data_IF_653619920283
#
_entry.id   IF_653619920283
#
_cell.length_a   1.000
_cell.length_b   1.000
_cell.length_c   1.000
_cell.angle_alpha   90.00
_cell.angle_beta   90.00
_cell.angle_gamma   90.00
#
_symmetry.space_group_name_H-M   'P 1'
#
loop_
_entity.id
_entity.type
_entity.pdbx_description
1 polymer ?
#
# COMPACT_ATOMS: atom_id res chain seq x y z
N UNK A 1 1.96 6.20 -17.19
CA UNK A 1 2.66 5.01 -16.32
C UNK A 1 1.92 3.77 -16.50
N UNK A 2 1.68 3.12 -17.12
CA UNK A 2 0.77 1.85 -16.84
C UNK A 2 1.17 1.03 -15.53
N UNK A 3 -0.29 0.79 -14.77
CA UNK A 3 -0.57 0.35 -13.50
C UNK A 3 0.40 -1.10 -13.76
N UNK A 4 1.49 -0.74 -12.68
CA UNK A 4 3.02 -1.76 -12.66
C UNK A 4 2.34 -2.66 -12.29
N UNK A 5 2.56 -3.70 -13.05
CA UNK A 5 2.61 -5.03 -13.01
C UNK A 5 2.96 -5.59 -11.34
N UNK A 6 2.64 -5.98 -10.51
CA UNK A 6 3.23 -5.91 -9.01
C UNK A 6 3.63 -7.71 -8.95
N UNK A 7 4.90 -7.64 -8.59
CA UNK A 7 5.88 -8.82 -8.26
C UNK A 7 5.49 -9.68 -7.13
N UNK A 8 6.10 -10.66 -7.90
CA UNK A 8 5.35 -12.11 -7.11
C UNK A 8 5.73 -11.70 -5.59
N UNK A 9 6.31 -11.38 -5.14
CA UNK A 9 7.02 -11.16 -3.79
C UNK A 9 6.09 -9.54 -3.43
N UNK A 10 5.61 -8.95 -3.70
CA UNK A 10 4.55 -7.76 -3.27
C UNK A 10 3.27 -8.29 -3.59
N UNK A 11 2.21 -9.29 -4.29
CA UNK A 11 1.38 -10.34 -4.50
C UNK A 11 1.30 -11.11 -2.79
N UNK A 12 2.55 -12.07 -3.12
CA UNK A 12 2.59 -13.02 -1.58
C UNK A 12 2.68 -11.87 -0.44
N UNK A 13 3.65 -10.97 -0.21
CA UNK A 13 3.40 -10.08 0.69
C UNK A 13 2.10 -8.94 1.32
N UNK A 14 1.42 -9.05 0.63
CA UNK A 14 0.08 -8.33 0.77
C UNK A 14 -1.14 -9.13 1.52
N UNK A 15 -0.67 -10.70 1.05
CA UNK A 15 -2.03 -11.57 1.05
C UNK A 15 -1.89 -12.25 2.37
N UNK A 16 -0.20 -12.32 2.24
CA UNK A 16 0.10 -13.67 3.65
C UNK A 16 0.94 -12.90 4.79
N UNK A 17 0.96 -11.51 4.05
CA UNK A 17 2.52 -11.60 5.45
C UNK A 17 2.07 -9.93 6.13
N UNK A 18 1.52 -9.94 7.29
CA UNK A 18 0.97 -8.54 8.35
C UNK A 18 2.10 -7.80 8.52
N UNK A 19 3.51 -8.46 8.77
CA UNK A 19 4.72 -7.26 8.78
C UNK A 19 5.65 -7.56 7.67
N UNK A 20 5.10 -6.51 6.77
CA UNK A 20 5.55 -6.46 5.21
C UNK A 20 6.93 -5.88 5.48
N UNK A 21 7.56 -4.98 6.47
CA UNK A 21 8.63 -4.53 6.90
C UNK A 21 9.69 -5.16 7.25
N UNK A 22 9.26 -6.54 7.62
CA UNK A 22 10.43 -7.30 7.84
C UNK A 22 10.79 -7.88 6.68
N UNK A 23 10.11 -8.35 5.95
CA UNK A 23 10.55 -8.63 4.17
C UNK A 23 11.24 -7.85 3.75
N UNK A 24 10.90 -6.46 3.44
CA UNK A 24 12.11 -5.18 3.17
C UNK A 24 12.94 -5.73 3.84
N UNK A 25 13.41 -5.55 5.04
CA UNK A 25 14.13 -5.64 5.63
C UNK A 25 15.25 -6.85 5.50
N UNK A 26 14.96 -7.99 5.56
CA UNK A 26 15.51 -9.27 5.23
C UNK A 26 15.83 -9.62 3.90
N UNK A 27 15.04 -9.14 2.93
CA UNK A 27 15.57 -8.79 1.40
C UNK A 27 16.90 -7.49 1.52
N UNK A 28 16.50 -6.85 2.16
CA UNK A 28 18.32 -5.78 2.02
C UNK A 28 19.11 -6.24 2.67
N UNK A 29 18.91 -7.19 3.73
CA UNK A 29 19.73 -7.77 4.46
C UNK A 29 20.91 -8.93 3.28
N UNK A 30 19.51 -9.91 2.98
CA UNK A 30 19.91 -10.49 2.17
C UNK A 30 20.87 -10.10 0.56
N UNK A 31 20.61 -9.08 0.47
CA UNK A 31 21.23 -8.34 -0.77
C UNK A 31 22.77 -7.81 -0.45
N UNK A 32 23.11 -7.03 1.01
CA UNK A 32 24.06 -6.93 1.29
C UNK A 32 24.81 -7.69 1.97
N UNK A 33 24.31 -9.20 2.37
CA UNK A 33 25.54 -10.35 2.37
C UNK A 33 26.32 -10.97 1.41
N UNK A 34 25.43 -11.00 0.09
CA UNK A 34 25.76 -11.81 -1.17
C UNK A 34 26.49 -10.44 -1.94
N UNK A 35 25.90 -9.21 -2.49
CA UNK A 35 26.74 -8.35 -3.00
C UNK A 35 28.27 -7.48 -2.61
N UNK A 36 29.08 -7.54 -2.95
CA UNK A 36 30.05 -6.16 -2.68
C UNK A 36 29.34 -5.02 -2.98
N UNK A 37 28.91 -5.01 -4.26
CA UNK A 37 28.34 -3.53 -5.17
C UNK A 37 27.07 -2.75 -4.22
N UNK A 38 26.04 -3.95 -3.44
CA UNK A 38 25.30 -3.65 -2.36
C UNK A 38 25.99 -2.85 -1.13
N UNK A 39 26.97 -3.36 -0.92
CA UNK A 39 27.52 -3.20 0.47
C UNK A 39 28.20 -1.83 -0.03
N UNK A 40 29.41 -1.76 -0.62
CA UNK A 40 29.95 -0.55 -1.14
C UNK A 40 29.16 0.76 -1.47
N UNK A 41 28.03 0.69 -2.19
CA UNK A 41 26.19 1.22 -2.09
C UNK A 41 25.96 1.87 -1.10
N UNK A 42 25.69 1.01 0.12
CA UNK A 42 25.45 1.68 1.48
C UNK A 42 26.45 2.87 2.12
N UNK A 43 27.56 1.48 1.94
CA UNK A 43 28.62 2.54 3.22
C UNK A 43 29.30 3.62 2.54
N UNK A 44 29.11 3.84 1.08
CA UNK A 44 29.45 4.85 -0.03
C UNK A 44 28.17 6.19 0.44
N UNK A 45 26.58 5.79 0.94
CA UNK A 45 25.86 6.53 1.10
C UNK A 45 26.21 7.29 2.44
N UNK A 46 26.02 6.88 3.47
CA UNK A 46 26.27 6.94 4.96
C UNK A 46 27.59 7.51 4.91
N UNK A 47 28.58 7.15 4.63
CA UNK A 47 30.23 8.30 4.38
C UNK A 47 29.57 9.78 3.70
N UNK A 48 29.49 9.52 2.66
CA UNK A 48 29.24 10.80 2.29
C UNK A 48 27.86 11.62 2.91
N UNK A 49 27.01 10.85 4.07
CA UNK A 49 26.40 11.59 4.86
C UNK A 49 27.11 12.18 6.28
N UNK A 50 28.68 12.11 6.17
CA UNK A 50 29.40 12.21 7.39
C UNK A 50 29.72 10.99 8.11
N UNK A 51 29.29 9.96 8.12
CA UNK A 51 29.64 9.21 8.88
C UNK A 51 31.36 8.63 8.87
N UNK A 52 31.87 7.72 9.99
CA UNK A 52 33.30 6.88 9.46
C UNK A 52 32.91 5.40 9.27
N UNK A 53 32.69 4.85 8.03
CA UNK A 53 32.19 3.38 8.36
C UNK A 53 33.61 2.78 7.78
N UNK A 54 34.69 1.67 8.45
CA UNK A 54 35.50 1.00 8.27
C UNK A 54 35.64 -0.07 6.85
N UNK A 55 36.14 -0.37 6.00
CA UNK A 55 35.85 -1.62 4.73
C UNK A 55 35.58 -2.96 5.36
N UNK A 56 34.90 -3.44 4.62
CA UNK A 56 34.68 -4.87 5.44
C UNK A 56 33.99 -5.49 6.05
N UNK A 57 32.72 -4.60 6.02
CA UNK A 57 31.94 -4.74 7.29
C UNK A 57 30.82 -5.84 6.85
N UNK A 58 30.93 -7.05 8.02
CA UNK A 58 29.84 -8.01 7.88
C UNK A 58 28.48 -7.79 8.05
N UNK A 59 27.18 -8.15 7.38
CA UNK A 59 26.28 -7.75 7.39
C UNK A 59 25.49 -8.20 8.24
N UNK A 60 24.72 -8.31 9.39
CA UNK A 60 23.61 -9.73 9.98
C UNK A 60 22.25 -8.99 9.77
N UNK A 61 21.06 -9.99 9.37
CA UNK A 61 19.89 -9.44 10.20
C UNK A 61 20.23 -10.19 11.74
N UNK A 62 19.66 -9.16 12.56
CA UNK A 62 19.15 -9.83 13.97
C UNK A 62 17.94 -10.36 13.98
N UNK A 63 18.05 -11.81 14.67
CA UNK A 63 16.54 -12.81 14.62
C UNK A 63 15.68 -12.18 14.79
N UNK A 64 14.40 -12.08 14.78
CA UNK A 64 13.00 -12.12 15.39
C UNK A 64 13.09 -12.95 16.61
N UNK A 65 13.27 -12.19 17.56
CA UNK A 65 12.63 -12.70 19.32
C UNK A 65 11.74 -11.89 19.53
N UNK A 66 10.16 -12.90 19.86
CA UNK A 66 9.18 -11.93 20.23
C UNK A 66 9.28 -11.20 21.65
N UNK A 67 10.34 -11.66 22.53
CA UNK A 67 10.82 -11.51 24.07
C UNK A 67 11.80 -10.04 24.06
N UNK A 68 12.48 -9.88 22.72
CA UNK A 68 13.44 -8.16 23.03
C UNK A 68 12.97 -7.36 22.05
N UNK A 69 12.16 -6.23 23.00
CA UNK A 69 12.40 -5.07 22.47
C UNK A 69 13.46 -4.46 22.08
N UNK A 70 13.95 -4.25 21.05
CA UNK A 70 15.08 -2.94 20.98
C UNK A 70 15.86 -3.28 20.45
N UNK A 71 15.81 -4.51 18.77
CA UNK A 71 17.20 -4.84 18.47
C UNK A 71 16.62 -4.61 16.94
N UNK A 72 17.96 -4.04 16.47
CA UNK A 72 17.86 -3.35 15.13
C UNK A 72 17.80 -4.43 14.19
N UNK A 73 17.37 -3.83 12.95
CA UNK A 73 17.40 -5.01 11.79
C UNK A 73 17.83 -5.66 10.87
N UNK A 74 19.05 -4.64 10.71
CA UNK A 74 20.47 -5.23 9.88
C UNK A 74 21.70 -4.37 11.20
N UNK A 75 22.96 -4.97 11.49
CA UNK A 75 24.22 -4.50 12.12
C UNK A 75 25.17 -4.95 10.86
N UNK A 76 25.61 -4.24 10.47
CA UNK A 76 27.24 -4.09 9.81
C UNK A 76 28.24 -3.76 10.69
N UNK A 77 28.90 -4.75 11.10
CA UNK A 77 30.14 -5.08 12.08
C UNK A 77 31.32 -5.37 11.91
N UNK A 78 32.09 -5.02 12.29
CA UNK A 78 33.95 -5.34 12.04
C UNK A 78 34.42 -5.48 13.29
N UNK A 79 35.22 -6.49 13.85
CA UNK A 79 35.84 -7.49 15.00
C UNK A 79 35.10 -7.10 15.96
N UNK A 80 33.36 -7.39 16.00
CA UNK A 80 33.15 -7.07 17.35
C UNK A 80 32.03 -6.13 17.22
N UNK A 81 32.43 -4.80 16.79
CA UNK A 81 31.86 -3.19 17.14
C UNK A 81 30.92 -3.30 15.86
N UNK A 82 29.85 -2.89 16.54
CA UNK A 82 28.73 -1.95 15.17
C UNK A 82 29.40 -0.73 14.36
N UNK A 83 29.02 -0.65 13.45
CA UNK A 83 29.50 0.50 12.93
C UNK A 83 28.35 0.95 11.90
N UNK A 84 27.73 0.25 11.82
CA UNK A 84 26.54 1.04 11.15
C UNK A 84 24.94 -0.02 11.08
N UNK A 85 24.38 0.54 11.58
CA UNK A 85 22.85 -0.06 11.94
C UNK A 85 21.89 0.56 11.17
N UNK A 86 21.14 -0.53 10.23
CA UNK A 86 20.50 0.23 9.39
C UNK A 86 19.09 -0.42 9.94
N UNK A 87 17.85 0.21 10.33
CA UNK A 87 16.26 0.47 10.77
C UNK A 87 15.32 0.41 9.64
N UNK A 88 14.99 -0.35 9.21
CA UNK A 88 13.64 -0.66 8.16
C UNK A 88 12.18 0.18 8.95
N UNK A 89 11.72 0.87 8.40
CA UNK A 89 10.44 1.27 8.66
C UNK A 89 9.37 1.65 7.55
N UNK A 90 8.22 0.79 7.75
CA UNK A 90 7.33 0.81 6.69
C UNK A 90 6.18 2.17 7.58
N UNK A 91 5.26 1.78 8.13
CA UNK A 91 4.11 2.80 8.77
C UNK A 91 4.38 2.62 10.42
N UNK A 92 4.95 1.47 10.65
CA UNK A 92 5.00 1.04 12.33
C UNK A 92 5.72 2.27 13.48
N UNK A 93 5.32 2.22 14.42
CA UNK A 93 5.88 3.76 15.02
C UNK A 93 7.21 3.36 15.53
N UNK A 94 7.44 4.26 15.95
CA UNK A 94 8.98 4.16 16.53
C UNK A 94 8.93 3.81 18.52
N UNK A 95 9.97 2.62 18.05
CA UNK A 95 9.91 2.15 19.67
C UNK A 95 10.62 3.03 20.48
N UNK A 96 10.56 2.62 22.41
CA UNK A 96 11.12 3.62 23.33
C UNK A 96 12.12 3.87 22.91
N UNK A 97 13.23 2.79 22.38
CA UNK A 97 14.66 2.51 22.17
C UNK A 97 15.14 3.15 21.34
N UNK A 98 14.23 3.56 20.19
CA UNK A 98 14.39 4.45 19.07
C UNK A 98 14.22 6.06 19.25
N UNK A 99 15.93 6.11 19.00
CA UNK A 99 16.65 6.20 18.13
C UNK A 99 17.97 5.72 19.16
N UNK A 100 17.21 6.39 20.61
CA UNK A 100 18.75 6.34 21.57
C UNK A 100 19.51 5.31 21.93
N UNK A 101 18.95 4.28 22.35
CA UNK A 101 19.75 2.81 22.78
C UNK A 101 20.37 2.67 21.84
N UNK A 102 19.61 2.24 20.25
CA UNK A 102 20.51 1.82 18.92
C UNK A 102 21.85 3.07 18.77
N UNK A 103 21.87 3.97 18.77
CA UNK A 103 22.71 4.88 18.81
C UNK A 103 23.87 4.36 19.82
N UNK A 104 23.48 4.38 21.09
CA UNK A 104 24.51 4.05 22.16
C UNK A 104 25.57 2.52 22.10
N UNK A 105 24.99 1.48 21.07
CA UNK A 105 25.50 0.47 20.52
C UNK A 105 26.58 0.28 19.20
N UNK A 106 26.49 1.77 18.56
CA UNK A 106 27.34 1.83 17.78
C UNK A 106 28.37 2.40 18.34
N UNK A 107 29.85 1.59 17.44
CA UNK A 107 30.85 2.47 17.61
C UNK A 107 31.48 4.06 17.67
N UNK A 108 32.44 4.81 17.74
CA UNK A 108 32.72 5.69 17.46
C UNK A 108 32.36 5.83 16.17
N UNK A 109 31.70 7.37 15.62
CA UNK A 109 31.73 7.45 14.33
C UNK A 109 30.79 6.88 13.14
N UNK A 110 30.24 5.51 14.39
CA UNK A 110 29.13 4.65 13.40
C UNK A 110 27.71 5.59 13.07
N UNK A 111 27.49 4.99 12.14
CA UNK A 111 25.92 5.03 11.55
C UNK A 111 24.47 4.58 12.35
N UNK A 112 23.52 5.15 12.33
CA UNK A 112 21.96 4.44 12.27
C UNK A 112 21.39 5.22 11.48
N UNK A 113 21.13 4.09 9.90
CA UNK A 113 20.34 5.01 9.09
C UNK A 113 18.84 3.89 9.38
N UNK A 114 18.15 5.08 9.53
CA UNK A 114 16.72 4.70 9.03
C UNK A 114 16.42 4.78 7.45
N UNK A 115 15.65 3.56 6.89
CA UNK A 115 15.26 3.46 5.37
C UNK A 115 13.47 3.56 5.76
N UNK A 116 13.02 4.43 5.27
CA UNK A 116 11.17 4.56 4.85
C UNK A 116 11.17 5.03 3.82
N UNK A 117 9.21 4.98 3.91
CA UNK A 117 9.17 5.20 2.56
C UNK A 117 9.05 6.88 2.58
N UNK A 118 9.31 7.01 1.00
CA UNK A 118 9.30 8.59 0.69
C UNK A 118 8.67 9.23 0.91
N UNK A 119 7.62 8.99 1.08
CA UNK A 119 6.18 9.78 1.40
C UNK A 119 6.21 9.99 3.36
N UNK A 120 7.06 9.16 3.97
CA UNK A 120 7.18 9.52 5.48
C UNK A 120 8.64 9.72 5.56
N UNK A 121 9.53 10.21 4.78
CA UNK A 121 10.66 10.18 5.03
C UNK A 121 11.08 11.80 6.17
N UNK A 122 10.43 13.00 5.60
CA UNK A 122 10.55 14.09 6.35
C UNK A 122 9.66 13.99 7.64
N UNK A 123 8.62 14.02 8.00
CA UNK A 123 7.66 13.29 8.93
C UNK A 123 8.80 12.32 9.97
N UNK A 124 8.97 11.64 9.68
CA UNK A 124 9.96 10.75 10.57
C UNK A 124 11.25 11.13 10.81
N UNK A 125 11.78 11.88 9.84
CA UNK A 125 12.77 12.38 10.48
C UNK A 125 12.69 13.46 11.85
N UNK A 126 11.70 14.52 11.27
CA UNK A 126 11.71 15.07 12.16
C UNK A 126 11.45 14.71 13.62
N UNK A 127 10.65 13.37 14.09
CA UNK A 127 10.39 12.89 14.66
C UNK A 127 11.70 12.25 15.58
N UNK A 128 12.71 11.51 15.00
CA UNK A 128 13.59 10.93 15.38
C UNK A 128 14.91 11.76 15.57
N UNK A 129 14.78 13.29 15.26
CA UNK A 129 15.59 14.38 15.88
C UNK A 129 15.03 14.74 17.33
N UNK A 130 13.33 15.17 16.97
CA UNK A 130 13.26 15.40 18.55
C UNK A 130 13.39 13.90 19.87
N UNK A 131 13.36 12.92 19.39
CA UNK A 131 13.53 11.87 20.03
C UNK A 131 15.20 11.89 20.49
N UNK A 132 15.75 12.38 19.58
CA UNK A 132 17.25 12.40 20.24
C UNK A 132 17.43 13.20 21.40
N UNK A 133 16.88 14.56 20.98
CA UNK A 133 16.64 15.96 22.00
C UNK A 133 16.24 15.41 23.30
N UNK A 134 14.99 14.87 23.50
CA UNK A 134 14.27 13.92 24.51
C UNK A 134 15.11 13.05 25.33
N UNK A 135 15.93 12.01 24.64
CA UNK A 135 16.84 11.20 24.87
C UNK A 135 18.42 12.01 25.49
N UNK A 136 18.11 13.47 25.75
CA UNK A 136 19.71 13.90 26.06
C UNK A 136 20.55 14.16 24.85
N UNK A 137 20.71 13.74 24.06
CA UNK A 137 21.27 13.72 22.72
C UNK A 137 21.29 14.57 22.00
N UNK A 138 22.14 15.53 22.15
CA UNK A 138 22.09 17.05 21.10
C UNK A 138 22.49 16.41 19.72
N UNK A 139 21.91 17.40 18.71
CA UNK A 139 22.55 17.38 17.14
C UNK A 139 23.51 18.00 17.46
N UNK A 140 24.86 17.69 16.44
CA UNK A 140 25.59 18.45 16.58
C UNK A 140 25.71 19.63 15.11
N UNK A 141 25.41 18.69 13.95
CA UNK A 141 24.99 19.49 12.57
C UNK A 141 24.28 18.63 11.78
N UNK A 142 23.83 19.20 10.59
CA UNK A 142 22.56 18.35 10.18
C UNK A 142 23.52 18.62 8.38
N UNK A 143 23.19 17.64 7.46
CA UNK A 143 23.40 17.81 6.47
C UNK A 143 22.29 16.98 5.71
N UNK A 144 20.86 17.79 5.22
CA UNK A 144 20.37 17.83 3.88
C UNK A 144 20.56 17.55 2.55
N UNK A 145 20.42 16.30 1.59
CA UNK A 145 20.74 16.21 0.22
C UNK A 145 19.56 15.50 -0.18
N UNK A 146 19.76 15.88 -1.43
CA UNK A 146 18.44 15.27 -2.67
C UNK A 146 18.20 13.73 -2.22
N UNK A 147 19.20 12.99 -1.87
CA UNK A 147 18.75 11.80 -1.74
C UNK A 147 18.57 11.12 -0.33
N UNK A 148 19.28 11.68 0.70
CA UNK A 148 19.16 11.07 2.37
C UNK A 148 19.23 13.17 3.21
N UNK A 149 18.96 12.75 4.30
CA UNK A 149 19.22 13.27 5.16
C UNK A 149 19.90 13.02 6.06
N UNK A 150 21.27 13.51 6.65
CA UNK A 150 22.13 13.27 8.16
C UNK A 150 22.02 13.85 8.97
N UNK A 151 22.22 13.56 10.39
CA UNK A 151 23.00 14.61 11.36
C UNK A 151 23.70 14.02 12.32
N UNK A 152 24.62 15.28 12.89
CA UNK A 152 25.89 14.43 13.93
C UNK A 152 24.76 14.31 15.07
N UNK A 153 25.16 13.17 16.27
CA UNK A 153 24.05 13.12 17.12
C UNK A 153 25.09 12.91 18.68
N UNK A 154 24.77 13.45 19.70
CA UNK A 154 25.94 13.41 20.65
C UNK A 154 27.15 13.16 20.22
N UNK A 155 28.31 13.07 21.15
CA UNK A 155 29.59 13.34 21.05
C UNK A 155 30.13 12.75 19.54
N UNK A 156 30.07 11.75 18.63
CA UNK A 156 30.79 11.32 17.80
C UNK A 156 29.36 10.00 16.80
N UNK A 157 27.83 10.02 16.85
CA UNK A 157 27.49 9.50 16.06
C UNK A 157 26.45 10.21 15.15
N UNK A 158 26.25 9.45 14.24
CA UNK A 158 25.39 9.89 12.91
C UNK A 158 24.64 9.29 13.03
N UNK A 159 23.36 9.76 12.42
CA UNK A 159 21.91 9.10 12.23
C UNK A 159 21.50 10.18 10.91
N UNK A 160 20.81 8.91 9.87
CA UNK A 160 20.66 8.58 8.91
C UNK A 160 19.34 8.47 8.72
N UNK A 161 18.64 9.42 7.66
CA UNK A 161 17.28 8.65 6.72
C UNK A 161 17.22 9.04 5.30
N UNK A 162 16.81 7.49 4.72
CA UNK A 162 16.81 7.21 3.23
C UNK A 162 15.40 6.62 2.64
N UNK A 163 15.21 7.06 1.68
CA UNK A 163 14.00 6.04 1.09
C UNK A 163 14.42 4.87 0.54
N UNK A 164 13.20 4.12 0.59
CA UNK A 164 13.64 2.26 0.35
C UNK A 164 13.61 2.51 -1.17
N UNK A 165 12.71 3.47 -1.54
CA UNK A 165 12.73 3.83 -3.09
C UNK A 165 14.05 4.14 -3.49
N UNK A 166 14.80 5.26 -2.87
CA UNK A 166 15.95 5.68 -3.56
C UNK A 166 17.43 4.83 -3.00
N UNK A 167 17.46 4.27 -2.14
CA UNK A 167 18.09 2.70 -1.84
C UNK A 167 18.26 1.82 -2.53
N UNK A 168 17.31 1.38 -3.03
CA UNK A 168 16.84 0.09 -3.51
C UNK A 168 17.33 0.54 -5.33
N UNK A 169 16.67 1.75 -5.79
CA UNK A 169 17.74 1.83 -7.01
C UNK A 169 19.46 2.36 -7.27
N UNK A 170 19.29 3.18 -6.10
CA UNK A 170 21.40 2.94 -5.93
C UNK A 170 21.83 1.82 -6.21
N UNK A 171 21.27 1.01 -5.41
CA UNK A 171 21.91 -1.15 -5.19
C UNK A 171 21.59 -1.30 -6.44
N UNK A 172 20.39 -1.50 -7.45
CA UNK A 172 19.81 -1.77 -8.30
C UNK A 172 21.00 -1.48 -9.43
N UNK A 173 21.29 0.00 -10.01
CA UNK A 173 22.04 0.47 -10.79
C UNK A 173 23.78 0.00 -10.67
N UNK A 174 23.78 -0.17 -9.46
CA UNK A 174 25.53 -0.54 -8.95
C UNK A 174 25.59 -2.15 -9.28
N UNK A 175 24.35 -2.77 -9.05
CA UNK A 175 24.12 -4.35 -9.41
C UNK A 175 23.85 -4.64 -11.18
N UNK A 176 23.77 -3.78 -11.80
CA UNK A 176 23.46 -3.69 -13.15
C UNK A 176 25.20 -3.50 -13.97
N UNK A 177 25.92 -2.45 -13.31
CA UNK A 177 27.39 -2.16 -14.16
C UNK A 177 28.22 -3.45 -13.11
N UNK A 178 27.60 -3.98 -11.90
CA UNK A 178 28.23 -5.03 -11.96
C UNK A 178 28.16 -6.69 -12.01
N UNK A 179 27.28 -6.70 -13.28
CA UNK A 179 26.89 -7.71 -14.03
C UNK A 179 25.88 -8.85 -13.02
N UNK A 180 25.25 -8.49 -12.25
CA UNK A 180 24.92 -9.64 -10.99
C UNK A 180 23.55 -9.40 -11.23
N UNK A 181 23.13 -9.85 -12.41
CA UNK A 181 21.68 -9.93 -13.25
C UNK A 181 20.15 -10.54 -11.64
N UNK A 182 21.12 -11.57 -11.50
CA UNK A 182 20.52 -12.24 -10.34
C UNK A 182 19.95 -11.75 -9.35
N UNK A 183 20.44 -10.78 -9.12
CA UNK A 183 20.09 -9.95 -7.57
C UNK A 183 19.80 -8.64 -7.69
N UNK A 184 19.40 -8.52 -8.82
CA UNK A 184 19.35 -6.83 -9.75
C UNK A 184 17.53 -7.24 -9.69
N UNK A 185 16.94 -8.82 -10.09
CA UNK A 185 15.81 -8.97 -10.30
C UNK A 185 15.63 -9.28 -8.61
N UNK A 186 16.51 -9.83 -7.74
CA UNK A 186 15.62 -9.53 -6.53
C UNK A 186 15.21 -7.87 -5.92
N UNK A 187 16.35 -7.19 -5.95
CA UNK A 187 15.88 -5.82 -6.00
C UNK A 187 14.50 -4.98 -6.56
N UNK A 188 14.22 -5.49 -7.66
CA UNK A 188 13.18 -5.45 -8.64
C UNK A 188 11.74 -5.50 -7.83
N UNK A 189 11.92 -6.89 -7.24
CA UNK A 189 10.82 -7.31 -6.23
C UNK A 189 10.97 -6.54 -5.30
N UNK A 190 11.88 -6.42 -4.42
CA UNK A 190 11.99 -5.83 -3.06
C UNK A 190 11.21 -3.98 -3.38
N UNK A 191 11.39 -3.55 -4.85
CA UNK A 191 11.00 -2.06 -5.12
C UNK A 191 9.52 -2.29 -5.29
N UNK A 192 9.15 -2.80 -5.80
CA UNK A 192 7.69 -3.02 -6.11
C UNK A 192 6.45 -3.27 -4.98
N UNK A 193 7.37 -4.36 -4.05
CA UNK A 193 6.73 -4.09 -2.46
C UNK A 193 7.01 -2.73 -2.15
N UNK A 194 7.69 -2.14 -2.14
CA UNK A 194 8.16 -0.60 -1.44
C UNK A 194 7.50 0.29 -2.40
N UNK A 195 7.19 0.32 -3.47
CA UNK A 195 6.22 1.14 -3.95
C UNK A 195 4.59 1.11 -3.72
N UNK A 196 4.29 0.13 -3.22
CA UNK A 196 2.86 -0.77 -2.84
C UNK A 196 2.85 0.18 -1.49
N UNK A 197 4.16 -0.32 -0.44
CA UNK A 197 3.92 0.64 0.74
C UNK A 197 3.88 2.29 0.86
N UNK A 198 4.32 2.70 -0.32
CA UNK A 198 4.19 4.10 -0.54
C UNK A 198 2.64 4.52 -1.74
N UNK A 199 2.29 3.89 -1.73
CA UNK A 199 1.02 3.92 -2.74
C UNK A 199 -0.24 3.94 -1.57
N UNK A 200 -0.18 2.73 -0.83
CA UNK A 200 -0.85 2.80 0.57
C UNK A 200 -0.94 3.40 1.92
N UNK A 201 0.05 4.34 1.83
CA UNK A 201 -0.02 5.13 2.58
C UNK A 201 -0.50 6.44 3.28
N UNK A 202 -1.29 6.11 4.26
CA UNK A 202 -1.63 7.61 5.11
C UNK A 202 -1.19 8.75 5.32
N UNK A 203 -1.55 9.36 4.30
CA UNK A 203 -0.62 10.82 4.27
C UNK A 203 -0.94 11.83 5.73
N UNK A 204 -0.28 12.76 6.20
CA UNK A 204 -0.98 13.31 7.10
C UNK A 204 -2.29 14.34 6.98
N UNK A 205 -3.03 14.30 7.09
CA UNK A 205 -3.65 15.05 6.77
C UNK A 205 -3.37 17.07 6.57
N UNK A 206 -4.01 17.51 5.10
CA UNK A 206 -3.76 18.92 5.67
C UNK A 206 -5.25 19.78 5.28
N UNK A 207 -5.04 20.77 5.99
CA UNK A 207 -6.94 21.61 5.01
C UNK A 207 -7.14 21.44 4.29
N UNK A 208 -6.40 21.58 3.12
CA UNK A 208 -7.19 20.66 1.72
C UNK A 208 -7.47 19.85 2.03
N UNK A 209 -7.15 18.69 2.35
CA UNK A 209 -7.93 17.15 1.95
C UNK A 209 -9.22 17.39 2.99
N UNK A 210 -9.32 18.33 4.19
CA UNK A 210 -10.53 18.39 5.06
C UNK A 210 -11.66 19.37 4.02
N UNK A 211 -10.97 20.41 3.12
CA UNK A 211 -11.51 21.65 2.68
C UNK A 211 -13.13 20.49 1.84
N UNK A 212 -14.48 21.58 1.75
CA UNK A 212 -15.38 21.21 1.40
C UNK A 212 -15.26 20.25 -0.05
N UNK A 213 -14.52 20.99 -1.11
CA UNK A 213 -14.61 20.57 -2.45
C UNK A 213 -13.91 19.15 -2.73
N UNK A 214 -13.63 17.96 -1.68
CA UNK A 214 -13.41 17.21 -1.26
C UNK A 214 -14.78 16.11 -1.09
N UNK A 215 -14.86 16.02 -0.10
CA UNK A 215 -16.15 15.43 0.69
C UNK A 215 -17.60 15.41 -0.37
N UNK A 216 -17.40 17.35 -1.31
CA UNK A 216 -18.91 17.37 -1.91
C UNK A 216 -18.52 16.34 -3.24
N UNK A 217 -16.96 16.60 -3.58
CA UNK A 217 -16.98 15.28 -5.07
C UNK A 217 -17.52 14.03 -5.20
N UNK A 218 -17.31 13.51 -3.42
CA UNK A 218 -17.39 11.90 -3.45
C UNK A 218 -18.77 12.22 -3.18
N UNK A 219 -19.64 12.91 -2.82
CA UNK A 219 -21.56 12.72 -2.75
C UNK A 219 -21.81 12.90 -4.33
N UNK A 220 -20.96 14.01 -5.23
CA UNK A 220 -21.42 14.03 -6.19
C UNK A 220 -21.72 12.47 -6.97
N UNK A 221 -20.09 12.25 -6.61
CA UNK A 221 -20.27 10.51 -7.40
C UNK A 221 -21.01 9.68 -7.02
N UNK A 222 -21.55 9.44 -5.94
CA UNK A 222 -22.47 8.53 -4.79
C UNK A 222 -24.14 9.03 -5.83
N UNK A 223 -24.21 10.23 -5.86
CA UNK A 223 -25.47 11.24 -6.52
C UNK A 223 -25.81 10.17 -7.91
N UNK A 224 -24.28 10.46 -8.57
CA UNK A 224 -24.29 10.25 -10.19
C UNK A 224 -24.85 8.94 -10.42
N UNK A 225 -24.70 7.67 -9.30
CA UNK A 225 -25.11 6.44 -9.34
C UNK A 225 -26.35 6.52 -9.18
N UNK A 226 -26.86 6.85 -8.53
CA UNK A 226 -28.49 7.05 -7.71
C UNK A 226 -29.40 7.20 -9.68
N UNK A 227 -28.58 8.92 -9.65
CA UNK A 227 -29.27 9.70 -11.23
C UNK A 227 -29.45 8.57 -12.12
N UNK A 228 -28.42 8.12 -12.58
CA UNK A 228 -28.04 6.78 -13.67
C UNK A 228 -29.02 6.10 -13.61
N UNK A 229 -28.73 4.90 -12.21
CA UNK A 229 -29.92 3.93 -11.69
C UNK A 229 -31.20 4.68 -12.17
N UNK A 230 -31.93 5.54 -11.35
CA UNK A 230 -33.39 5.82 -11.68
C UNK A 230 -33.57 6.31 -13.01
N UNK A 231 -32.66 7.12 -14.29
CA UNK A 231 -32.78 7.43 -15.30
C UNK A 231 -32.94 5.91 -16.16
N UNK A 232 -32.25 5.53 -15.79
CA UNK A 232 -32.03 4.26 -16.69
C UNK A 232 -33.19 3.67 -16.50
N UNK A 233 -34.17 3.46 -15.32
CA UNK A 233 -35.72 3.00 -15.29
C UNK A 233 -36.20 3.28 -15.72
N UNK A 234 -36.09 4.76 -16.27
CA UNK A 234 -37.50 5.81 -17.20
C UNK A 234 -37.35 4.64 -18.27
N UNK A 235 -39.00 4.77 -19.35
CA UNK A 235 -39.56 4.70 -20.35
C UNK A 235 -38.39 5.06 -21.56
N UNK A 236 -37.98 6.38 -21.50
CA UNK A 236 -36.99 6.97 -22.13
C UNK A 236 -35.80 5.97 -22.64
N UNK A 237 -35.37 5.72 -21.66
CA UNK A 237 -34.28 4.74 -21.60
C UNK A 237 -34.70 3.02 -21.94
N UNK A 238 -35.23 2.98 -20.68
CA UNK A 238 -36.14 1.40 -20.49
C UNK A 238 -35.01 0.00 -20.46
N UNK A 239 -33.52 0.63 -19.82
CA UNK A 239 -32.65 -0.33 -19.68
C UNK A 239 -32.75 -1.00 -18.22
N UNK A 240 -33.26 -0.66 -17.56
CA UNK A 240 -33.35 -0.94 -16.16
C UNK A 240 -34.79 -1.38 -16.15
N UNK A 241 -35.10 -2.65 -15.30
CA UNK A 241 -36.45 -3.32 -14.56
C UNK A 241 -36.80 -2.32 -13.88
N UNK A 242 -38.36 -2.28 -12.86
CA UNK A 242 -38.25 -1.61 -11.64
C UNK A 242 -38.06 -2.57 -10.58
N UNK A 243 -37.66 -3.82 -10.38
CA UNK A 243 -37.60 -4.47 -9.51
C UNK A 243 -36.24 -5.22 -9.50
N UNK A 244 -35.50 -4.54 -8.08
CA UNK A 244 -34.37 -4.84 -7.91
C UNK A 244 -33.42 -3.88 -7.71
N UNK A 245 -33.78 -2.57 -7.60
CA UNK A 245 -32.72 -1.37 -7.13
C UNK A 245 -32.39 -1.36 -5.39
N UNK A 246 -31.18 -2.04 -5.29
CA UNK A 246 -30.91 -1.69 -3.69
C UNK A 246 -29.37 -1.11 -3.64
N UNK A 247 -29.48 -0.57 -2.85
CA UNK A 247 -27.86 -0.02 -2.66
C UNK A 247 -26.90 -0.93 -1.67
N UNK A 248 -25.82 -1.05 -2.34
CA UNK A 248 -24.98 -1.53 -1.72
C UNK A 248 -23.61 -0.52 -1.69
N UNK A 249 -23.20 -0.67 0.28
CA UNK A 249 -22.20 0.56 0.31
C UNK A 249 -21.16 -0.77 1.23
N UNK A 250 -19.56 -0.46 0.99
CA UNK A 250 -18.44 -1.01 1.56
C UNK A 250 -17.42 -0.07 1.53
N UNK A 251 -16.64 -1.09 1.96
CA UNK A 251 -14.95 -0.01 2.33
C UNK A 251 -14.31 0.73 0.67
N UNK A 252 -14.78 2.15 0.82
CA UNK A 252 -14.70 2.16 -0.69
C UNK A 252 -14.81 1.91 -2.11
N UNK A 253 -16.39 1.53 -2.21
CA UNK A 253 -17.91 1.73 -2.64
C UNK A 253 -18.60 1.99 -2.48
N UNK A 254 -19.48 2.29 -3.41
CA UNK A 254 -21.10 3.23 -3.40
C UNK A 254 -21.51 2.65 -4.72
N UNK A 255 -22.61 1.89 -4.65
CA UNK A 255 -23.15 1.62 -5.77
C UNK A 255 -24.78 0.56 -5.80
N UNK A 256 -25.41 0.74 -6.93
CA UNK A 256 -27.25 0.23 -7.32
C UNK A 256 -26.97 -0.68 -8.11
N UNK A 257 -27.20 -1.78 -7.44
CA UNK A 257 -27.69 -3.48 -8.51
C UNK A 257 -29.08 -2.82 -8.89
N UNK A 258 -29.04 -3.14 -10.25
CA UNK A 258 -30.00 -2.88 -11.26
C UNK A 258 -30.24 -4.22 -12.14
N UNK A 259 -31.52 -4.23 -13.02
CA UNK A 259 -31.47 -5.37 -13.92
C UNK A 259 -32.26 -4.78 -15.31
N UNK A 260 -31.56 -6.00 -16.19
CA UNK A 260 -32.40 -5.34 -17.72
C UNK A 260 -33.28 -6.73 -17.63
N UNK A 261 -33.83 -7.19 -16.62
CA UNK A 261 -34.64 -8.27 -17.05
C UNK A 261 -34.04 -9.80 -17.08
N UNK A 262 -33.15 -9.81 -17.97
CA UNK A 262 -31.76 -10.90 -17.67
C UNK A 262 -30.67 -11.23 -16.98
N UNK A 263 -29.91 -10.03 -16.57
CA UNK A 263 -29.05 -9.94 -16.15
C UNK A 263 -29.29 -9.43 -14.88
N UNK A 264 -28.60 -9.45 -13.79
CA UNK A 264 -27.99 -8.94 -12.84
C UNK A 264 -26.40 -7.79 -13.09
N UNK A 265 -26.95 -6.72 -12.42
CA UNK A 265 -25.75 -5.38 -13.08
C UNK A 265 -25.74 -4.34 -11.91
N UNK A 266 -24.26 -3.94 -11.46
CA UNK A 266 -24.42 -2.88 -10.74
C UNK A 266 -23.37 -1.61 -10.96
N UNK A 267 -24.07 -0.57 -10.70
CA UNK A 267 -23.22 0.49 -11.07
C UNK A 267 -22.83 0.57 -9.94
N UNK A 268 -21.82 1.15 -9.73
CA UNK A 268 -20.72 1.92 -8.74
C UNK A 268 -19.52 2.85 -9.06
N UNK A 269 -19.40 3.65 -7.49
CA UNK A 269 -17.93 4.06 -7.91
C UNK A 269 -17.11 3.50 -6.84
N UNK A 270 -16.18 3.44 -7.15
CA UNK A 270 -14.65 1.98 -6.74
C UNK A 270 -13.64 3.56 -6.71
N UNK A 271 -13.38 3.60 -5.30
CA UNK A 271 -12.74 4.64 -4.66
C UNK A 271 -11.30 4.02 -4.79
N UNK A 272 -11.04 2.52 -4.14
CA UNK A 272 -9.82 2.20 -4.26
C UNK A 272 -9.30 2.28 -5.85
N UNK A 273 -10.25 1.08 -6.39
CA UNK A 273 -9.74 1.28 -8.00
C UNK A 273 -9.41 2.95 -8.92
N UNK A 274 -10.42 4.03 -8.27
CA UNK A 274 -10.07 5.25 -8.97
C UNK A 274 -8.23 5.53 -8.45
N UNK A 275 -7.88 5.63 -6.97
CA UNK A 275 -6.59 5.85 -6.19
C UNK A 275 -5.63 4.43 -6.76
N UNK A 276 -5.70 3.45 -7.25
CA UNK A 276 -4.88 2.71 -8.31
C UNK A 276 -4.71 2.88 -9.75
N UNK A 277 -5.59 3.00 -10.29
CA UNK A 277 -5.69 3.51 -11.78
C UNK A 277 -6.07 4.43 -12.37
N UNK A 278 -5.77 5.63 -11.46
CA UNK A 278 -5.97 7.70 -11.81
C UNK A 278 -7.13 7.72 -12.96
N UNK A 279 -8.34 7.25 -13.61
CA UNK A 279 -8.77 7.63 -14.33
C UNK A 279 -10.04 7.65 -14.34
N UNK A 280 -10.97 6.96 -13.63
CA UNK A 280 -12.17 7.54 -12.86
C UNK A 280 -12.85 6.20 -12.27
N UNK A 281 -13.93 7.23 -11.19
CA UNK A 281 -14.36 5.84 -10.07
C UNK A 281 -15.60 5.36 -10.50
N UNK A 282 -16.02 5.60 -11.87
CA UNK A 282 -17.67 5.04 -12.23
C UNK A 282 -17.20 3.83 -13.04
N UNK A 283 -18.11 2.41 -12.72
CA UNK A 283 -17.98 1.12 -12.95
C UNK A 283 -19.30 0.63 -13.01
N UNK A 284 -19.47 -0.70 -14.07
CA UNK A 284 -20.59 -1.53 -14.49
C UNK A 284 -20.08 -2.61 -14.37
N UNK A 285 -20.30 -3.18 -13.30
CA UNK A 285 -20.71 -5.08 -13.40
C UNK A 285 -21.84 -5.38 -13.94
N UNK A 286 -21.47 -6.66 -14.48
CA UNK A 286 -22.13 -7.63 -15.12
C UNK A 286 -22.21 -8.79 -14.99
N UNK A 287 -23.25 -9.81 -14.21
CA UNK A 287 -23.33 -11.23 -14.11
C UNK A 287 -23.11 -12.21 -15.21
N UNK A 288 -22.58 -12.19 -16.32
CA UNK A 288 -22.07 -12.74 -17.08
C UNK A 288 -20.78 -13.59 -17.20
N UNK A 289 -20.85 -14.86 -17.57
CA UNK A 289 -20.03 -15.82 -17.48
C UNK A 289 -18.65 -15.14 -18.47
N UNK A 290 -17.10 -15.18 -17.89
CA UNK A 290 -16.60 -14.19 -18.44
C UNK A 290 -15.91 -15.65 -19.01
N UNK A 291 -16.14 -15.26 -20.29
CA UNK A 291 -15.42 -16.09 -21.87
C UNK A 291 -15.59 -15.48 -23.03
N UNK A 292 -16.77 -15.41 -23.43
CA UNK A 292 -16.80 -14.49 -24.96
C UNK A 292 -17.17 -13.18 -24.79
N UNK A 293 -18.05 -12.76 -23.89
CA UNK A 293 -17.94 -11.32 -23.33
C UNK A 293 -16.96 -10.64 -23.67
N UNK A 294 -16.00 -10.76 -23.03
CA UNK A 294 -15.03 -10.28 -23.24
C UNK A 294 -14.02 -9.51 -24.45
N UNK A 295 -13.77 -10.74 -25.25
CA UNK A 295 -12.95 -10.67 -26.61
C UNK A 295 -14.25 -9.23 -27.14
N UNK A 296 -15.54 -9.61 -27.07
CA UNK A 296 -16.22 -8.30 -27.25
C UNK A 296 -16.14 -6.79 -26.96
N UNK A 297 -15.52 -6.57 -25.95
CA UNK A 297 -16.05 -5.71 -24.71
C UNK A 297 -14.11 -5.08 -24.53
N UNK A 298 -13.32 -5.90 -25.00
CA UNK A 298 -12.08 -5.80 -25.02
C UNK A 298 -10.90 -4.41 -26.13
N UNK A 299 -12.21 -5.38 -27.53
CA UNK A 299 -11.97 -4.92 -28.74
C UNK A 299 -12.03 -3.26 -28.51
N UNK A 300 -11.18 -2.58 -27.67
CA UNK A 300 -10.73 -1.43 -27.46
C UNK A 300 -9.59 -1.14 -27.05
N UNK A 301 -9.05 0.45 -27.71
CA UNK A 301 -7.82 0.84 -26.35
C UNK A 301 -7.87 1.81 -26.10
N UNK A 302 -8.00 2.00 -24.88
CA UNK A 302 -7.26 0.92 -23.61
C UNK A 302 -8.08 0.03 -23.35
N UNK A 303 -7.95 -1.18 -23.03
CA UNK A 303 -9.12 -2.50 -22.36
C UNK A 303 -9.91 -1.64 -21.09
N UNK A 304 -11.11 -1.80 -21.27
CA UNK A 304 -11.95 -0.92 -20.56
C UNK A 304 -12.76 -2.10 -19.43
N UNK A 305 -12.45 -3.23 -19.69
CA UNK A 305 -12.77 -4.59 -19.16
C UNK A 305 -11.80 -4.78 -17.90
N UNK A 306 -12.17 -5.04 -16.32
CA UNK A 306 -11.17 -5.09 -15.31
C UNK A 306 -11.89 -6.45 -14.89
N UNK A 307 -11.46 -7.66 -14.02
CA UNK A 307 -12.68 -8.66 -13.22
C UNK A 307 -12.52 -8.13 -11.57
N UNK A 308 -13.80 -8.27 -11.30
CA UNK A 308 -13.74 -8.28 -9.78
C UNK A 308 -12.84 -9.13 -8.86
N UNK A 309 -12.28 -9.01 -8.30
CA UNK A 309 -11.56 -10.04 -7.46
C UNK A 309 -12.58 -11.45 -6.69
N UNK A 310 -13.36 -10.62 -6.66
CA UNK A 310 -14.48 -11.25 -5.19
C UNK A 310 -15.45 -12.49 -6.41
N UNK A 311 -15.54 -12.17 -7.45
CA UNK A 311 -16.71 -13.11 -8.24
C UNK A 311 -16.10 -13.82 -9.64
N UNK A 312 -15.05 -12.74 -10.02
CA UNK A 312 -14.57 -13.16 -11.47
C UNK A 312 -15.02 -12.68 -12.94
N UNK A 313 -16.00 -11.41 -12.01
CA UNK A 313 -17.23 -10.91 -12.95
C UNK A 313 -16.42 -9.92 -14.13
N UNK A 314 -16.86 -9.69 -15.29
CA UNK A 314 -16.45 -8.16 -15.91
C UNK A 314 -16.94 -7.29 -15.61
N UNK A 315 -16.08 -6.28 -15.20
CA UNK A 315 -16.37 -4.83 -14.28
C UNK A 315 -15.66 -4.10 -15.58
N UNK A 316 -16.76 -2.83 -16.21
CA UNK A 316 -16.58 -2.54 -17.06
C UNK A 316 -16.41 -0.93 -16.46
N UNK A 317 -15.09 0.05 -17.37
CA UNK A 317 -15.01 1.09 -16.47
C UNK A 317 -15.81 2.21 -17.62
N UNK A 318 -16.88 3.11 -17.22
CA UNK A 318 -17.65 4.09 -17.65
C UNK A 318 -16.71 5.14 -17.54
N UNK A 319 -16.65 5.71 -19.38
CA UNK A 319 -16.31 6.85 -19.23
C UNK A 319 -16.68 8.36 -19.29
N UNK A 320 -16.35 8.99 -18.33
CA UNK A 320 -17.02 10.18 -17.87
C UNK A 320 -16.51 11.98 -18.52
N UNK A 321 -17.51 12.23 -19.25
CA UNK A 321 -16.83 13.45 -20.18
C UNK A 321 -16.82 14.54 -18.98
N UNK A 322 -15.66 15.42 -19.51
CA UNK A 322 -15.17 16.38 -18.83
C UNK A 322 -16.08 17.77 -19.12
N UNK A 323 -16.04 18.94 -18.38
CA UNK A 323 -16.51 20.08 -18.66
C UNK A 323 -18.22 19.95 -19.19
N UNK A 324 -18.86 18.58 -18.50
CA UNK A 324 -20.35 18.83 -19.09
C UNK A 324 -21.30 19.04 -17.84
N UNK A 325 -22.45 19.47 -18.24
CA UNK A 325 -23.23 19.33 -17.36
C UNK A 325 -23.98 17.77 -16.96
N UNK A 326 -24.48 17.70 -15.74
CA UNK A 326 -24.52 16.68 -15.19
C UNK A 326 -25.84 15.95 -15.88
N UNK A 327 -26.78 16.64 -16.43
CA UNK A 327 -27.37 15.78 -17.12
C UNK A 327 -26.95 14.92 -17.85
N UNK A 328 -26.03 15.57 -18.97
CA UNK A 328 -25.20 14.94 -20.17
C UNK A 328 -24.35 13.87 -19.90
N UNK A 329 -23.64 13.99 -18.58
CA UNK A 329 -22.40 13.21 -17.70
C UNK A 329 -23.96 12.05 -18.01
N UNK A 330 -24.86 12.30 -17.40
CA UNK A 330 -25.62 10.96 -17.15
C UNK A 330 -26.31 10.71 -18.18
N UNK A 331 -26.28 11.30 -19.53
CA UNK A 331 -26.82 10.91 -20.72
C UNK A 331 -26.00 9.70 -21.26
N UNK A 332 -24.48 10.42 -21.36
CA UNK A 332 -23.47 9.40 -22.08
C UNK A 332 -23.41 8.33 -21.17
N UNK A 333 -23.33 7.87 -19.90
CA UNK A 333 -23.29 7.01 -19.33
C UNK A 333 -24.23 6.20 -19.56
N UNK A 334 -25.58 6.59 -19.93
CA UNK A 334 -26.94 5.40 -19.81
C UNK A 334 -26.48 4.97 -21.43
N UNK A 335 -25.98 5.92 -22.36
CA UNK A 335 -25.75 5.65 -23.59
C UNK A 335 -24.50 4.30 -24.18
N UNK A 336 -23.25 4.54 -22.97
CA UNK A 336 -22.50 3.27 -22.39
C UNK A 336 -22.91 2.19 -22.43
N UNK A 337 -23.78 2.54 -20.66
CA UNK A 337 -24.70 1.52 -20.28
C UNK A 337 -25.18 0.53 -21.70
N UNK A 338 -26.40 1.16 -22.50
CA UNK A 338 -27.00 0.37 -23.56
C UNK A 338 -26.44 0.07 -24.52
N UNK A 339 -24.57 0.56 -25.26
CA UNK A 339 -23.62 -0.49 -26.25
C UNK A 339 -23.60 -1.38 -25.16
N UNK A 340 -22.91 -1.44 -23.67
CA UNK A 340 -22.62 -2.86 -23.41
C UNK A 340 -23.16 -3.62 -23.45
N UNK A 341 -24.78 -3.14 -22.84
CA UNK A 341 -25.83 -4.68 -22.92
C UNK A 341 -25.81 -4.99 -24.43
N UNK A 342 -26.26 -4.18 -25.58
CA UNK A 342 -26.45 -4.95 -27.05
C UNK A 342 -25.01 -5.59 -27.05
N UNK A 343 -23.95 -5.05 -26.73
CA UNK A 343 -22.78 -6.03 -27.29
C UNK A 343 -22.81 -7.68 -26.54
N UNK A 344 -23.58 -7.53 -25.20
CA UNK A 344 -23.53 -8.55 -24.21
C UNK A 344 -24.37 -9.20 -24.14
N UNK A 345 -25.76 -9.17 -25.33
CA UNK A 345 -26.95 -9.71 -25.71
C UNK A 345 -27.00 -11.02 -25.70
N UNK A 346 -26.36 -11.57 -26.41
CA UNK A 346 -26.35 -13.29 -26.54
C UNK A 346 -25.59 -13.67 -25.78
N UNK A 347 -24.88 -13.10 -24.71
CA UNK A 347 -23.94 -13.84 -23.24
C UNK A 347 -25.04 -14.87 -22.78
N UNK A 348 -24.22 -15.49 -21.72
CA UNK A 348 -25.12 -16.58 -20.88
C UNK A 348 -25.02 -16.03 -19.63
N UNK A 349 -26.22 -15.83 -18.48
CA UNK A 349 -25.90 -15.27 -17.03
C UNK A 349 -25.42 -16.01 -16.38
N UNK A 350 -24.49 -15.60 -15.49
CA UNK A 350 -24.24 -16.51 -14.77
C UNK A 350 -24.99 -17.11 -13.67
N UNK A 351 -24.88 -18.43 -13.35
CA UNK A 351 -26.10 -18.68 -12.44
C UNK A 351 -25.86 -18.39 -10.91
N UNK A 352 -27.00 -17.85 -10.40
CA UNK A 352 -27.37 -17.47 -9.66
C UNK A 352 -26.66 -16.54 -8.58
N UNK A 353 -26.21 -15.88 -8.23
CA UNK A 353 -25.81 -15.35 -7.04
C UNK A 353 -26.77 -15.75 -5.84
N UNK A 354 -26.14 -16.21 -4.86
CA UNK A 354 -27.26 -16.24 -3.44
C UNK A 354 -27.74 -14.77 -3.52
N UNK A 355 -29.14 -15.28 -3.08
CA UNK A 355 -30.18 -13.86 -2.87
C UNK A 355 -29.24 -12.44 -1.81
N UNK A 356 -29.99 -11.06 -2.17
CA UNK A 356 -29.06 -10.03 -1.56
C UNK A 356 -29.14 -10.06 0.09
N UNK A 357 -29.89 -11.02 0.65
CA UNK A 357 -30.06 -11.30 1.87
C UNK A 357 -28.89 -12.35 2.48
N UNK A 358 -27.84 -13.20 1.72
CA UNK A 358 -26.61 -13.69 1.52
C UNK A 358 -25.48 -12.91 2.01
N UNK A 359 -25.51 -11.51 0.90
CA UNK A 359 -24.41 -10.87 1.67
C UNK A 359 -24.54 -9.44 2.34
N UNK A 360 -25.72 -9.58 2.85
CA UNK A 360 -25.50 -8.87 3.89
C UNK A 360 -25.41 -9.23 5.37
N UNK A 361 -25.79 -10.66 5.33
CA UNK A 361 -25.10 -11.15 6.39
C UNK A 361 -23.54 -11.80 6.64
N UNK A 362 -22.84 -11.24 5.88
CA UNK A 362 -21.84 -11.58 5.93
C UNK A 362 -20.72 -10.36 6.12
N UNK A 363 -20.99 -8.83 6.29
CA UNK A 363 -21.31 -7.54 6.48
C UNK A 363 -21.97 -6.99 7.92
N UNK A 364 -23.06 -7.60 8.51
CA UNK A 364 -23.48 -7.11 9.77
C UNK A 364 -22.98 -7.90 10.90
N UNK A 365 -21.99 -8.35 10.78
CA UNK A 365 -21.96 -8.96 12.15
C UNK A 365 -20.45 -7.80 13.03
N UNK A 366 -20.91 -6.95 13.40
CA UNK A 366 -20.73 -5.75 14.24
C UNK A 366 -19.57 -6.99 15.24
N UNK A 367 -18.27 -6.83 14.73
CA UNK A 367 -16.83 -6.86 15.07
C UNK A 367 -17.39 -6.49 16.86
N UNK A 368 -17.36 -7.22 17.92
CA UNK A 368 -18.00 -7.46 19.34
C UNK A 368 -16.87 -6.41 19.97
N UNK A 369 -16.69 -5.55 20.36
CA UNK A 369 -15.64 -4.76 21.43
C UNK A 369 -15.15 -5.52 22.24
N UNK A 370 -15.79 -6.14 22.59
CA UNK A 370 -15.98 -7.18 23.95
C UNK A 370 -15.19 -8.73 23.34
N UNK A 371 -14.64 -8.89 22.05
CA UNK A 371 -13.53 -9.83 21.62
C UNK A 371 -12.40 -9.56 22.00
N UNK A 372 -12.22 -8.30 21.65
CA UNK A 372 -10.53 -7.62 21.99
C UNK A 372 -9.94 -7.51 23.29
N UNK A 373 -10.45 -8.29 24.09
CA UNK A 373 -9.91 -7.75 25.52
C UNK A 373 -9.46 -9.03 26.62
N UNK A 374 -9.40 -10.08 26.04
CA UNK A 374 -9.82 -11.64 26.59
C UNK A 374 -8.89 -12.22 26.60
N UNK A 375 -7.99 -11.69 26.18
CA UNK A 375 -6.66 -13.12 25.88
C UNK A 375 -5.14 -12.41 27.01
N UNK A 376 -5.86 -11.47 27.36
CA UNK A 376 -4.55 -11.18 29.04
C UNK A 376 -4.81 -11.21 30.37
N UNK A 377 -5.86 -12.67 30.69
CA UNK A 377 -5.92 -12.65 32.20
C UNK A 377 -6.02 -14.11 32.02
N UNK A 378 -4.53 -15.10 31.80
CA UNK A 378 -4.92 -16.40 32.74
C UNK A 378 -3.43 -16.61 32.34
N UNK A 379 -2.54 -16.23 33.49
CA UNK A 379 -1.53 -17.32 34.19
C UNK A 379 -1.11 -16.35 35.18
N UNK A 380 -1.91 -15.61 36.62
CA UNK A 380 -1.42 -16.03 37.80
C UNK A 380 -2.29 -16.59 38.51
N UNK A 381 -2.62 -17.88 39.43
CA UNK A 381 -2.72 -18.26 40.43
C UNK A 381 -2.96 -19.89 40.57
N UNK A 382 -1.63 -20.37 41.16
CA UNK A 382 -1.78 -21.37 42.02
C UNK A 382 -0.22 -21.87 42.28
N UNK A 383 0.57 -21.07 43.36
CA UNK A 383 1.52 -22.05 44.65
C UNK A 383 0.37 -21.98 45.45
N UNK A 384 -0.08 -22.91 45.54
CA UNK A 384 -0.37 -23.13 47.53
C UNK A 384 0.25 -24.48 48.14
N UNK A 385 1.27 -24.34 49.24
CA UNK A 385 1.36 -25.45 49.63
C UNK A 385 1.38 -26.96 49.68
N UNK A 386 2.75 -27.43 50.09
CA UNK A 386 2.85 -28.44 51.19
C UNK A 386 4.24 -28.80 51.24
N UNK A 387 5.10 -28.26 51.96
CA UNK A 387 6.20 -28.62 52.71
C UNK A 387 7.75 -28.25 52.32
#
# INVERSE_FOLDING_TARGET
MNGSERSVLAEIALQFIPKRELVATAGLGHLLRRSAAARETLEHLVTSGGATVPGGLQYRNEQYDETSDGRPDIVGSVAGSAHLIVEGKFWADLTDAQPGEYLKRLAQDGCLLFVAPAKRQDLLWDKLLRRCEEAGLQRREERQGPKANFAGIGDSWWMGIVSWTTLLRDIRDALEVGGEGLLRSDVDQLLSLCHLEDEEAFLPLTPADLARPTPLRVLQFMNLVEKVSQKGHEPSFGLFKPKGLHAGAGLGFYGRFVSDGRLQLRIFVDLGRWSNHGLNPLWFELAIEPGEALKELEAGTPPRVTYDGFAGRPVVRLALPLHAEESDVVTEVLRQIADILERVKDCQPTVKLASAEDVVQLEDDPLDPEQLVDDDQTVLGATDDHR
#
